data_IF_705911580820
#
_entry.id   IF_705911580820
#
_cell.length_a   1.000
_cell.length_b   1.000
_cell.length_c   1.000
_cell.angle_alpha   90.00
_cell.angle_beta   90.00
_cell.angle_gamma   90.00
#
_symmetry.space_group_name_H-M   'P 1'
#
loop_
_entity.id
_entity.type
_entity.pdbx_description
1 polymer ?
#
# COMPACT_ATOMS: atom_id res chain seq x y z
N UNK A 1 17.79 -28.28 -18.61
CA UNK A 1 16.14 -28.09 -18.38
C UNK A 1 15.93 -27.95 -16.80
N UNK A 2 16.27 -26.71 -16.33
CA UNK A 2 16.05 -25.93 -15.29
C UNK A 2 14.51 -26.45 -14.39
N UNK A 3 14.55 -27.32 -13.85
CA UNK A 3 13.46 -27.54 -12.69
C UNK A 3 13.04 -26.46 -11.95
N UNK A 4 12.29 -24.98 -11.99
CA UNK A 4 11.59 -24.87 -10.95
C UNK A 4 11.13 -25.67 -9.90
N UNK A 5 11.91 -24.82 -8.72
CA UNK A 5 11.70 -25.82 -7.34
C UNK A 5 10.18 -25.48 -7.15
N UNK A 6 9.18 -26.37 -6.46
CA UNK A 6 7.41 -26.05 -6.13
C UNK A 6 7.74 -24.44 -5.37
N UNK A 7 8.75 -24.36 -4.69
CA UNK A 7 8.50 -22.60 -3.53
C UNK A 7 9.08 -21.74 -4.95
N UNK A 8 9.51 -21.84 -5.91
CA UNK A 8 9.49 -20.61 -7.29
C UNK A 8 8.46 -20.49 -7.72
N UNK A 9 7.72 -21.71 -8.26
CA UNK A 9 6.30 -21.49 -8.87
C UNK A 9 5.20 -21.02 -7.84
N UNK A 10 5.18 -21.23 -6.60
CA UNK A 10 4.53 -20.95 -5.47
C UNK A 10 4.33 -19.58 -5.75
N UNK A 11 5.84 -19.05 -5.16
CA UNK A 11 6.18 -17.79 -5.04
C UNK A 11 5.87 -16.60 -6.62
N UNK A 12 5.87 -17.12 -7.24
CA UNK A 12 5.88 -16.74 -9.11
C UNK A 12 3.95 -16.97 -9.11
N UNK A 13 3.28 -17.74 -8.43
CA UNK A 13 1.90 -17.60 -8.53
C UNK A 13 0.94 -16.69 -7.62
N UNK A 14 1.42 -16.89 -6.20
CA UNK A 14 1.55 -15.54 -5.28
C UNK A 14 1.91 -13.83 -5.73
N UNK A 15 2.93 -14.03 -6.45
CA UNK A 15 3.56 -12.89 -6.44
C UNK A 15 2.92 -11.88 -7.70
N UNK A 16 2.02 -13.04 -8.12
CA UNK A 16 1.41 -12.22 -9.92
C UNK A 16 -0.18 -12.51 -9.57
N UNK A 17 -0.72 -11.62 -8.90
CA UNK A 17 -2.08 -11.20 -8.82
C UNK A 17 -1.90 -9.94 -9.13
N UNK A 18 -2.44 -9.26 -10.72
CA UNK A 18 -2.06 -7.76 -10.91
C UNK A 18 -3.12 -7.33 -10.68
N UNK A 19 -4.13 -7.77 -9.71
CA UNK A 19 -5.13 -6.58 -9.06
C UNK A 19 -5.27 -6.90 -7.82
N UNK A 20 -4.12 -7.46 -7.11
CA UNK A 20 -3.95 -7.72 -5.88
C UNK A 20 -3.64 -6.27 -4.91
N UNK A 21 -3.67 -4.93 -5.42
CA UNK A 21 -3.46 -3.83 -5.20
C UNK A 21 -4.32 -2.65 -5.54
N UNK A 22 -5.20 -3.25 -5.99
CA UNK A 22 -5.98 -2.04 -6.96
C UNK A 22 -7.00 -1.36 -5.78
N UNK A 23 -7.72 -1.88 -4.76
CA UNK A 23 -8.21 -1.37 -3.96
C UNK A 23 -7.18 -0.04 -2.70
N UNK A 24 -6.22 -0.82 -2.73
CA UNK A 24 -4.54 -0.10 -1.87
C UNK A 24 -4.67 1.56 -2.74
N UNK A 25 -4.10 1.15 -4.25
CA UNK A 25 -4.32 1.86 -5.30
C UNK A 25 -4.95 3.37 -5.39
N UNK A 26 -6.25 2.67 -5.36
CA UNK A 26 -7.41 3.42 -5.02
C UNK A 26 -7.64 4.79 -4.06
N UNK A 27 -7.38 3.87 -2.70
CA UNK A 27 -7.29 4.50 -1.41
C UNK A 27 -6.34 5.53 -1.53
N UNK A 28 -5.32 4.96 -1.95
CA UNK A 28 -3.87 6.23 -2.11
C UNK A 28 -4.25 7.17 -2.97
N UNK A 29 -4.81 6.82 -4.07
CA UNK A 29 -5.33 8.27 -4.97
C UNK A 29 -6.52 9.00 -4.05
N UNK A 30 -7.05 8.44 -3.19
CA UNK A 30 -8.28 9.00 -2.64
C UNK A 30 -8.06 10.22 -1.64
N UNK A 31 -6.94 9.46 -0.83
CA UNK A 31 -6.06 9.83 0.30
C UNK A 31 -5.37 11.36 -0.39
N UNK A 32 -4.74 11.26 -1.50
CA UNK A 32 -3.89 11.96 -2.21
C UNK A 32 -4.72 13.14 -2.62
N UNK A 33 -6.29 12.52 -3.30
CA UNK A 33 -7.13 13.98 -3.94
C UNK A 33 -7.52 14.95 -2.45
N UNK A 34 -7.63 13.88 -1.32
CA UNK A 34 -8.35 14.97 -0.36
C UNK A 34 -7.62 15.85 0.10
N UNK A 35 -6.25 15.56 0.27
CA UNK A 35 -4.95 15.96 0.76
C UNK A 35 -4.43 17.13 0.12
N UNK A 36 -4.48 17.04 -1.55
CA UNK A 36 -4.55 18.74 -2.31
C UNK A 36 -5.33 19.20 -2.05
N UNK A 37 -6.43 18.63 -1.32
CA UNK A 37 -7.10 19.78 -1.45
C UNK A 37 -7.32 21.11 -0.60
N UNK A 38 -6.41 20.70 0.61
CA UNK A 38 -5.91 21.54 2.32
C UNK A 38 -4.46 21.91 1.52
N UNK A 39 -3.52 21.60 0.91
CA UNK A 39 -2.03 22.04 0.80
C UNK A 39 -1.77 21.56 -0.66
N UNK A 40 -0.67 22.57 -1.14
CA UNK A 40 -0.23 22.58 -2.25
C UNK A 40 0.56 21.65 -3.07
N UNK A 41 1.22 20.81 -1.74
CA UNK A 41 1.85 19.77 -2.07
C UNK A 41 1.46 18.76 -1.71
N UNK A 42 1.69 17.32 -1.99
CA UNK A 42 1.23 16.17 -0.92
C UNK A 42 2.75 15.22 -0.75
N UNK A 43 3.26 15.04 -0.08
CA UNK A 43 4.40 14.34 0.33
C UNK A 43 4.27 12.53 0.62
N UNK A 44 4.61 11.42 1.00
CA UNK A 44 4.74 10.83 1.27
C UNK A 44 4.37 10.17 2.62
N UNK A 45 5.01 11.74 3.29
CA UNK A 45 5.12 11.58 4.54
C UNK A 45 3.55 11.95 4.91
N UNK A 46 2.89 12.82 4.30
CA UNK A 46 1.85 12.88 4.57
C UNK A 46 0.64 11.93 4.29
N UNK A 47 0.94 11.23 3.11
CA UNK A 47 0.05 9.87 2.99
C UNK A 47 0.61 9.01 4.36
N UNK A 48 1.48 8.91 4.84
CA UNK A 48 2.16 8.01 5.58
C UNK A 48 1.02 8.47 6.92
N UNK A 49 1.32 9.38 7.44
CA UNK A 49 0.43 9.87 8.34
C UNK A 49 -1.19 9.42 7.97
N UNK A 50 -1.86 9.75 7.13
CA UNK A 50 -3.09 9.51 6.83
C UNK A 50 -3.56 8.23 7.23
N UNK A 51 -2.62 7.23 6.58
CA UNK A 51 -2.90 6.23 6.72
C UNK A 51 -2.93 5.21 8.24
N UNK A 52 -1.82 5.95 8.76
CA UNK A 52 -1.72 5.44 10.01
C UNK A 52 -2.88 6.21 11.10
N UNK A 53 -3.41 7.40 10.66
CA UNK A 53 -4.83 8.00 11.72
C UNK A 53 -6.19 6.80 10.92
N UNK A 54 -5.97 6.19 9.95
CA UNK A 54 -7.06 5.66 9.42
C UNK A 54 -6.99 3.67 10.23
N UNK A 55 -5.75 3.62 10.12
CA UNK A 55 -5.39 2.70 11.04
C UNK A 55 -5.96 2.45 12.21
N UNK A 56 -5.82 3.64 13.11
CA UNK A 56 -6.05 4.07 14.54
C UNK A 56 -7.37 3.68 15.00
N UNK A 57 -8.50 4.04 13.77
CA UNK A 57 -10.13 4.50 14.05
C UNK A 57 -10.67 3.50 13.52
N UNK A 58 -10.11 2.58 12.70
CA UNK A 58 -10.63 1.43 11.67
C UNK A 58 -10.94 0.13 12.79
N UNK A 59 -11.79 -0.75 12.53
CA UNK A 59 -12.10 -2.01 13.52
C UNK A 59 -12.74 -2.44 12.61
N UNK A 60 -12.87 -2.80 11.03
CA UNK A 60 -13.03 -3.83 10.08
C UNK A 60 -12.00 -4.25 9.69
N UNK A 61 -11.80 -5.31 10.03
CA UNK A 61 -10.56 -6.19 9.56
C UNK A 61 -9.76 -6.13 8.42
N UNK A 62 -10.89 -6.06 7.39
CA UNK A 62 -11.12 -5.69 6.07
C UNK A 62 -10.23 -4.85 5.51
N UNK A 63 -10.69 -3.77 6.01
CA UNK A 63 -10.21 -2.37 5.69
C UNK A 63 -8.77 -2.13 6.64
N UNK A 64 -8.35 -2.59 7.86
CA UNK A 64 -7.42 -2.40 8.19
C UNK A 64 -6.32 -3.27 7.37
N UNK A 65 -7.04 -4.36 6.77
CA UNK A 65 -6.02 -5.28 6.11
C UNK A 65 -5.24 -4.10 4.46
N UNK A 66 -6.28 -3.48 4.32
CA UNK A 66 -5.99 -2.42 2.89
C UNK A 66 -5.09 -1.24 3.32
N UNK A 67 -5.29 -0.88 4.65
CA UNK A 67 -4.95 0.19 4.92
C UNK A 67 -3.66 -0.17 5.41
N UNK A 68 -2.94 -1.09 5.72
CA UNK A 68 -1.81 -1.18 5.93
C UNK A 68 -0.89 -2.05 4.68
N UNK A 69 -1.82 -2.94 3.67
CA UNK A 69 -0.47 -2.74 2.80
C UNK A 69 -0.58 -1.34 1.46
N UNK A 70 -1.30 -0.41 2.05
CA UNK A 70 -1.55 0.48 1.02
C UNK A 70 -0.53 1.27 2.41
N UNK A 71 -0.28 1.57 3.25
CA UNK A 71 0.87 2.15 4.13
C UNK A 71 2.49 1.15 3.73
N UNK A 72 2.38 0.03 3.27
CA UNK A 72 3.85 -0.88 3.48
C UNK A 72 4.05 0.00 1.81
N UNK A 73 2.69 -0.15 0.85
CA UNK A 73 3.33 0.28 -0.35
C UNK A 73 4.05 1.77 -0.56
N UNK A 74 3.40 2.57 0.38
CA UNK A 74 3.81 4.22 0.50
C UNK A 74 5.34 4.21 1.06
N UNK A 75 5.53 3.07 1.90
CA UNK A 75 6.82 3.17 2.79
C UNK A 75 7.97 2.49 2.02
N UNK A 76 7.84 1.54 1.23
CA UNK A 76 8.62 0.93 0.43
C UNK A 76 9.67 1.83 -1.16
N UNK A 77 8.55 2.90 -1.29
CA UNK A 77 8.43 3.99 -1.98
C UNK A 77 9.31 5.33 -1.30
N UNK A 78 8.97 5.02 -0.55
CA UNK A 78 9.84 6.34 0.48
C UNK A 78 11.67 6.02 0.38
N UNK A 79 12.18 6.37 0.24
CA UNK A 79 14.01 6.07 0.26
C UNK A 79 14.04 6.01 1.87
N UNK A 80 14.81 5.18 2.19
CA UNK A 80 15.19 5.42 3.34
C UNK A 80 15.89 6.78 3.57
N UNK A 81 15.63 6.86 5.05
CA UNK A 81 16.63 7.79 5.82
C UNK A 81 17.87 6.67 6.51
N UNK A 82 19.33 7.21 5.75
CA UNK A 82 20.29 6.76 5.80
C UNK A 82 20.76 7.59 6.88
#
# INVERSE_FOLDING_TARGET
>A
MQSTTTEEQLNAFFGRDPHAFEAEEQLIAEITQSLSARKAEVSNKDLIFALIQLLEIEKDVVKLDIYRNALEMVVQKTPDDV
#
